data_IF_763514060863
#
_entry.id   IF_763514060863
#
_cell.length_a   1.000
_cell.length_b   1.000
_cell.length_c   1.000
_cell.angle_alpha   90.00
_cell.angle_beta   90.00
_cell.angle_gamma   90.00
#
_symmetry.space_group_name_H-M   'P 1'
#
loop_
_entity.id
_entity.type
_entity.pdbx_description
1 polymer ?
#
# COMPACT_ATOMS: atom_id res chain seq x y z
N UNK A 1 6.42 12.37 5.57
CA UNK A 1 4.97 11.94 5.28
C UNK A 1 3.99 10.97 4.38
N UNK A 2 5.48 9.95 3.75
CA UNK A 2 5.63 9.18 3.30
C UNK A 2 5.17 8.03 4.20
N UNK A 3 5.76 7.86 5.08
CA UNK A 3 5.70 7.15 6.37
C UNK A 3 3.96 6.92 6.76
N UNK A 4 3.32 8.05 7.35
CA UNK A 4 1.97 7.82 7.67
C UNK A 4 0.72 7.49 6.46
N UNK A 5 1.13 7.97 5.43
CA UNK A 5 0.46 6.88 4.07
C UNK A 5 0.27 5.74 4.14
N UNK A 6 1.95 5.00 4.33
CA UNK A 6 1.57 3.42 3.87
C UNK A 6 1.10 3.09 5.25
N UNK A 7 1.22 3.44 6.25
CA UNK A 7 1.27 2.52 7.67
C UNK A 7 -0.56 2.98 7.62
N UNK A 8 -1.58 3.98 7.42
CA UNK A 8 -2.46 3.54 7.21
C UNK A 8 -3.32 2.87 6.23
N UNK A 9 -2.65 2.99 4.81
CA UNK A 9 -2.59 1.97 4.24
C UNK A 9 -2.85 0.62 4.41
N UNK A 10 -1.33 0.35 5.30
CA UNK A 10 -1.63 -1.19 5.60
C UNK A 10 -2.32 -1.54 6.70
N UNK A 11 -2.34 -0.51 7.58
CA UNK A 11 -3.71 -1.06 8.63
C UNK A 11 -4.89 -1.06 7.77
N UNK A 12 -5.51 -0.32 7.22
CA UNK A 12 -6.37 -0.54 6.33
C UNK A 12 -6.94 -2.08 5.54
N UNK A 13 -5.63 -1.97 4.99
CA UNK A 13 -5.49 -3.76 4.10
C UNK A 13 -5.45 -5.14 5.21
N UNK A 14 -4.82 -4.93 6.50
CA UNK A 14 -4.73 -5.48 7.43
C UNK A 14 -5.96 -6.16 8.26
N UNK A 15 -6.79 -5.02 8.17
CA UNK A 15 -7.83 -4.86 8.77
C UNK A 15 -9.27 -5.78 7.94
N UNK A 16 -9.33 -5.17 6.76
CA UNK A 16 -9.78 -5.88 5.08
C UNK A 16 -9.20 -7.33 5.18
N UNK A 17 -8.12 -7.70 5.30
CA UNK A 17 -8.14 -9.00 4.85
C UNK A 17 -8.07 -9.81 5.78
N UNK A 18 -8.08 -9.24 7.31
CA UNK A 18 -8.24 -9.84 8.22
C UNK A 18 -9.70 -10.20 8.82
N UNK A 19 -10.76 -9.41 8.45
CA UNK A 19 -12.29 -9.99 8.43
C UNK A 19 -12.75 -10.52 7.72
N UNK A 20 -12.66 -10.66 6.33
CA UNK A 20 -13.28 -11.05 5.12
C UNK A 20 -12.53 -12.06 4.58
N UNK A 21 -12.82 -13.32 4.41
CA UNK A 21 -12.71 -14.32 3.41
C UNK A 21 -12.75 -14.04 1.72
N UNK A 22 -13.30 -13.52 1.35
CA UNK A 22 -13.39 -12.94 -0.29
C UNK A 22 -12.26 -12.03 -0.23
N UNK A 23 -11.74 -11.09 0.46
CA UNK A 23 -10.98 -10.51 0.25
C UNK A 23 -9.44 -11.44 0.47
N UNK A 24 -9.41 -12.41 1.53
CA UNK A 24 -7.72 -13.48 1.41
C UNK A 24 -8.07 -14.12 0.35
N UNK A 25 -9.18 -14.51 -0.36
CA UNK A 25 -9.70 -15.13 -1.94
C UNK A 25 -8.98 -13.96 -2.73
N UNK A 26 -9.32 -12.64 -3.20
CA UNK A 26 -8.68 -11.78 -3.69
C UNK A 26 -7.65 -11.08 -3.13
N UNK A 27 -6.71 -12.20 -2.67
CA UNK A 27 -5.03 -11.83 -2.65
C UNK A 27 -4.43 -10.65 -1.92
N UNK A 28 -5.29 -9.84 -1.26
CA UNK A 28 -5.33 -8.70 -0.57
C UNK A 28 -4.33 -8.88 0.51
N UNK A 29 -4.06 -9.64 0.79
CA UNK A 29 -2.56 -10.07 1.61
C UNK A 29 -1.38 -9.28 0.72
N UNK A 30 -1.23 -9.52 -0.51
CA UNK A 30 -0.09 -8.89 -1.46
C UNK A 30 -0.23 -7.36 -1.10
N UNK A 31 -1.22 -6.98 -0.58
CA UNK A 31 -1.21 -5.35 -0.54
C UNK A 31 -0.24 -5.28 0.79
N UNK A 32 -0.92 -5.85 2.10
CA UNK A 32 -0.95 -5.76 3.16
C UNK A 32 0.53 -5.85 3.62
N UNK A 33 1.47 -6.92 2.59
CA UNK A 33 2.66 -7.69 2.61
C UNK A 33 3.53 -5.80 2.09
N UNK A 34 3.10 -5.72 0.81
CA UNK A 34 4.01 -4.28 0.33
C UNK A 34 3.64 -2.79 1.23
N UNK A 35 2.83 -2.82 1.65
CA UNK A 35 2.53 -1.75 2.44
C UNK A 35 3.08 -1.77 3.55
N UNK A 36 3.14 -2.55 4.57
CA UNK A 36 4.16 -2.87 5.24
C UNK A 36 5.66 -2.90 5.11
N UNK A 37 6.05 -3.44 4.26
CA UNK A 37 7.40 -3.21 3.73
C UNK A 37 7.65 -1.67 3.38
N UNK A 38 7.32 -1.10 2.80
CA UNK A 38 7.20 0.15 2.42
C UNK A 38 7.31 0.97 3.86
N UNK A 39 6.58 0.76 4.61
CA UNK A 39 6.57 1.50 6.24
C UNK A 39 7.54 1.29 6.98
N UNK A 40 7.94 -0.25 6.61
CA UNK A 40 9.56 -0.38 7.61
C UNK A 40 10.49 0.49 7.07
N UNK A 41 10.51 0.63 5.58
CA UNK A 41 11.39 1.41 4.84
C UNK A 41 11.61 2.62 5.22
N UNK A 42 10.51 3.62 5.44
CA UNK A 42 10.25 4.97 5.86
C UNK A 42 10.15 5.34 7.42
N UNK A 43 10.14 4.07 7.61
CA UNK A 43 10.50 4.13 9.70
C UNK A 43 11.59 4.11 9.59
N UNK A 44 12.57 3.62 9.09
CA UNK A 44 14.50 3.84 9.41
C UNK A 44 14.33 5.22 8.63
N UNK A 45 14.27 5.78 7.28
CA UNK A 45 14.08 6.93 7.31
C UNK A 45 13.72 7.94 8.12
N UNK A 46 12.71 8.14 8.82
CA UNK A 46 12.07 9.01 9.57
C UNK A 46 12.82 9.02 11.21
N UNK A 47 13.30 7.02 11.77
CA UNK A 47 14.45 7.24 12.72
C UNK A 47 15.41 8.24 12.47
N UNK A 48 16.47 7.83 11.21
CA UNK A 48 17.74 8.90 11.02
C UNK A 48 17.54 10.45 10.53
N UNK A 49 16.44 10.82 10.41
CA UNK A 49 16.11 12.13 10.35
C UNK A 49 15.41 12.78 11.76
N UNK A 50 14.93 12.18 12.69
CA UNK A 50 14.88 12.76 13.73
C UNK A 50 16.82 12.49 15.00
N UNK A 51 17.09 11.49 14.41
CA UNK A 51 18.94 11.45 15.06
C UNK A 51 19.78 12.53 14.24
N UNK A 52 19.06 13.04 13.46
CA UNK A 52 20.15 13.68 13.00
C UNK A 52 19.70 15.77 13.07
N UNK A 53 18.29 15.93 12.76
CA UNK A 53 16.97 17.24 13.61
C UNK A 53 16.91 17.59 14.34
N UNK A 54 16.51 16.09 15.34
CA UNK A 54 15.80 16.01 16.78
C UNK A 54 14.47 16.32 16.25
N UNK A 55 13.41 16.63 16.95
CA UNK A 55 11.94 17.61 17.41
C UNK A 55 11.68 18.26 15.61
N UNK A 56 13.10 19.12 15.02
CA UNK A 56 12.77 19.60 13.87
C UNK A 56 12.18 18.98 12.79
N UNK A 57 12.45 17.60 12.80
CA UNK A 57 12.14 16.32 11.93
C UNK A 57 10.30 16.52 11.80
N UNK A 58 9.75 17.44 12.61
CA UNK A 58 8.05 16.98 13.37
C UNK A 58 7.65 18.35 12.62
N UNK A 59 8.50 19.33 12.27
CA UNK A 59 8.18 20.39 11.66
C UNK A 59 8.56 20.93 10.03
N UNK A 60 8.57 19.81 9.13
CA UNK A 60 8.75 20.04 7.82
C UNK A 60 8.40 21.30 7.29
N UNK A 61 9.03 21.55 5.97
CA UNK A 61 8.63 22.85 5.09
C UNK A 61 7.17 22.33 4.60
N UNK A 62 6.03 23.83 4.53
CA UNK A 62 4.69 23.27 3.67
C UNK A 62 5.31 22.30 2.36
N UNK A 63 6.28 22.67 1.57
CA UNK A 63 6.45 21.65 0.37
C UNK A 63 7.18 20.64 0.31
N UNK A 64 7.70 20.67 1.51
CA UNK A 64 7.99 19.51 1.36
C UNK A 64 7.60 17.91 2.12
N UNK A 65 6.96 18.74 2.82
CA UNK A 65 5.37 18.02 3.16
C UNK A 65 4.40 17.55 2.19
N UNK A 66 3.84 18.53 1.48
CA UNK A 66 3.07 18.33 0.32
C UNK A 66 4.22 16.98 -0.66
N UNK A 67 5.02 17.19 -0.85
CA UNK A 67 5.94 16.10 -1.62
C UNK A 67 5.95 14.53 -1.18
N UNK A 68 6.15 14.75 -0.27
CA UNK A 68 6.06 13.69 0.58
C UNK A 68 4.70 12.77 0.95
N UNK A 69 3.96 13.60 0.94
CA UNK A 69 2.23 13.36 0.78
C UNK A 69 2.00 12.50 -0.24
N UNK A 70 2.89 13.38 -1.86
CA UNK A 70 2.20 13.20 -3.27
C UNK A 70 3.16 11.43 -3.70
N UNK A 71 3.60 11.67 -3.10
CA UNK A 71 4.70 10.16 -3.40
C UNK A 71 4.10 9.09 -2.24
N UNK A 72 3.80 9.22 -1.27
CA UNK A 72 2.83 8.54 -0.13
C UNK A 72 1.63 7.79 -0.85
N UNK A 73 0.70 9.09 -1.76
CA UNK A 73 -0.23 8.65 -2.18
C UNK A 73 0.42 7.72 -3.71
N UNK A 74 1.82 7.72 -4.27
CA UNK A 74 1.91 7.26 -5.83
C UNK A 74 2.38 5.94 -5.23
N UNK A 75 2.69 5.77 -3.81
CA UNK A 75 2.98 3.91 -3.57
C UNK A 75 1.95 3.70 -3.36
N UNK A 76 1.20 4.13 -3.24
CA UNK A 76 -0.61 3.75 -2.63
C UNK A 76 -0.63 3.13 -4.07
N UNK A 77 -0.93 4.00 -4.34
CA UNK A 77 -1.91 4.31 -5.90
C UNK A 77 -0.81 2.73 -7.13
N UNK A 78 0.43 2.64 -6.54
CA UNK A 78 1.29 1.47 -7.57
C UNK A 78 1.21 -0.13 -6.84
N UNK A 79 0.91 0.22 -5.69
CA UNK A 79 0.49 -1.20 -4.87
C UNK A 79 -0.90 -1.85 -5.25
N UNK A 80 -1.75 -0.48 -5.09
CA UNK A 80 -2.71 -1.22 -5.72
C UNK A 80 -3.21 -1.85 -7.34
N UNK A 81 -2.26 -1.33 -8.52
CA UNK A 81 -2.23 -1.37 -9.69
C UNK A 81 -1.90 -3.09 -9.82
N UNK A 82 -0.11 -3.41 -9.09
CA UNK A 82 0.52 -4.30 -9.26
C UNK A 82 -0.70 -4.89 -8.31
N UNK A 83 -1.31 -5.15 -7.11
CA UNK A 83 -2.30 -5.97 -6.81
C UNK A 83 -3.55 -6.43 -8.13
N UNK A 84 -3.97 -5.25 -8.82
CA UNK A 84 -5.00 -5.44 -9.63
C UNK A 84 -4.16 -6.28 -10.56
N UNK A 85 -2.98 -6.37 -11.33
CA UNK A 85 -2.24 -7.73 -11.95
C UNK A 85 -2.52 -8.42 -11.36
N UNK A 86 -1.80 -8.87 -10.26
CA UNK A 86 -1.70 -10.14 -9.52
C UNK A 86 -3.05 -10.86 -9.51
N UNK A 87 -4.64 -10.20 -9.25
CA UNK A 87 -6.19 -10.29 -9.39
C UNK A 87 -6.07 -11.08 -10.14
N UNK A 88 -6.20 -10.22 -11.54
CA UNK A 88 -6.39 -10.59 -12.84
C UNK A 88 -5.84 -11.59 -13.07
N UNK A 89 -4.03 -11.95 -13.04
CA UNK A 89 -3.75 -13.31 -13.25
C UNK A 89 -3.79 -14.19 -12.80
N UNK A 90 -4.30 -14.38 -11.88
CA UNK A 90 -4.63 -15.49 -11.05
C UNK A 90 -5.81 -15.93 -10.65
N UNK A 91 -7.04 -14.93 -11.34
CA UNK A 91 -8.03 -15.13 -11.23
C UNK A 91 -9.10 -15.89 -10.45
N UNK A 92 -8.74 -15.96 -8.99
CA UNK A 92 -9.29 -16.51 -8.37
C UNK A 92 -10.60 -16.92 -7.85
N UNK A 93 -11.47 -16.04 -8.50
CA UNK A 93 -12.84 -16.45 -8.62
C UNK A 93 -13.75 -16.92 -10.46
N UNK A 94 -12.34 -16.87 -11.23
CA UNK A 94 -12.94 -17.69 -12.60
C UNK A 94 -13.73 -16.17 -13.47
N UNK A 95 -13.58 -15.02 -13.07
CA UNK A 95 -14.22 -13.89 -13.06
C UNK A 95 -14.01 -13.54 -14.81
N UNK A 96 -12.77 -13.14 -14.93
CA UNK A 96 -12.09 -13.10 -16.57
C UNK A 96 -12.15 -13.99 -17.22
N UNK A 97 -11.85 -15.14 -16.78
CA UNK A 97 -11.96 -16.65 -17.44
C UNK A 97 -13.41 -16.85 -18.44
N UNK A 98 -14.38 -16.26 -17.04
CA UNK A 98 -15.52 -16.97 -17.85
C UNK A 98 -16.23 -15.56 -18.80
N UNK A 99 -15.92 -14.29 -18.39
CA UNK A 99 -16.31 -13.34 -19.52
C UNK A 99 -14.88 -13.78 -21.39
N UNK A 100 -13.90 -13.95 -20.62
CA UNK A 100 -13.32 -14.22 -22.14
C UNK A 100 -13.87 -15.20 -23.12
N UNK A 101 -13.83 -16.76 -22.30
CA UNK A 101 -14.06 -17.84 -22.72
C UNK A 101 -15.60 -18.21 -22.70
N UNK A 102 -16.48 -17.73 -22.85
CA UNK A 102 -17.79 -17.98 -22.78
C UNK A 102 -18.17 -18.47 -24.36
N UNK A 103 -18.19 -19.67 -24.35
CA UNK A 103 -18.55 -19.95 -25.84
C UNK A 103 -20.43 -20.03 -25.34
N UNK A 104 -20.72 -18.95 -26.52
CA UNK A 104 -22.38 -19.15 -26.93
C UNK A 104 -22.43 -20.46 -27.07
#
# INVERSE_FOLDING_TARGET
>A
MTLLTTVFAAIICTVIWYKNENARALKVGTLVLMYWGASLMWLIDAIFAYADEGADSFVPAPLDMLNDFYLGLSVVALGLIIWLVVLFVKDPKGVVKSVLFKKN
#
